data_IF_190631298101
#
_entry.id   IF_190631298101
#
_cell.length_a   1.000
_cell.length_b   1.000
_cell.length_c   1.000
_cell.angle_alpha   90.00
_cell.angle_beta   90.00
_cell.angle_gamma   90.00
#
_symmetry.space_group_name_H-M   'P 1'
#
loop_
_entity.id
_entity.type
_entity.pdbx_description
1 polymer ?
#
# COMPACT_ATOMS: atom_id res chain seq x y z
N UNK A 1 45.79 31.43 31.40
CA UNK A 1 44.70 32.46 30.06
C UNK A 1 44.08 31.78 28.62
N UNK A 2 45.33 30.93 28.61
CA UNK A 2 45.32 30.52 26.78
C UNK A 2 44.08 29.10 26.99
N UNK A 3 43.88 28.18 27.51
CA UNK A 3 42.68 27.39 27.79
C UNK A 3 41.63 28.15 27.62
N UNK A 4 41.05 28.98 28.34
CA UNK A 4 39.46 29.70 28.13
C UNK A 4 39.60 30.33 26.94
N UNK A 5 40.32 30.55 25.51
CA UNK A 5 40.16 30.83 24.29
C UNK A 5 40.11 30.18 23.33
N UNK A 6 40.71 28.64 23.76
CA UNK A 6 40.73 28.24 23.03
C UNK A 6 39.33 27.30 22.96
N UNK A 7 38.87 26.80 24.43
CA UNK A 7 37.36 26.62 24.58
C UNK A 7 36.32 27.08 23.70
N UNK A 8 36.60 28.49 23.90
CA UNK A 8 35.46 29.66 23.55
C UNK A 8 35.91 29.52 21.71
N UNK A 9 36.92 29.47 21.26
CA UNK A 9 36.87 29.30 19.72
C UNK A 9 36.10 28.04 19.59
N UNK A 10 36.27 26.48 20.07
CA UNK A 10 35.71 25.70 19.70
C UNK A 10 34.30 25.80 19.94
N UNK A 11 33.57 26.12 21.25
CA UNK A 11 32.25 26.45 21.38
C UNK A 11 31.63 27.43 19.94
N UNK A 12 32.34 28.48 19.82
CA UNK A 12 31.91 28.77 18.01
C UNK A 12 31.63 28.58 16.93
N UNK A 13 32.90 27.54 16.70
CA UNK A 13 32.83 26.73 15.34
C UNK A 13 31.47 25.74 15.70
N UNK A 14 31.32 24.65 16.80
CA UNK A 14 30.51 23.79 16.79
C UNK A 14 29.12 24.81 16.88
N UNK A 15 28.81 25.83 17.50
CA UNK A 15 27.34 26.47 17.03
C UNK A 15 27.54 27.14 15.62
N UNK A 16 28.10 27.35 15.11
CA UNK A 16 28.17 27.42 13.72
C UNK A 16 27.84 26.42 12.66
N UNK A 17 28.59 25.16 13.48
CA UNK A 17 28.43 24.33 12.48
C UNK A 17 26.62 23.61 12.39
N UNK A 18 27.16 23.69 13.90
CA UNK A 18 24.87 23.37 14.13
C UNK A 18 24.08 24.56 13.52
N UNK A 19 24.14 25.65 13.59
CA UNK A 19 23.38 26.19 12.66
C UNK A 19 23.43 26.09 11.22
N UNK A 20 24.69 26.18 10.67
CA UNK A 20 24.70 25.94 8.74
C UNK A 20 24.06 24.55 9.01
N UNK A 21 24.29 23.44 9.60
CA UNK A 21 23.32 22.01 9.29
C UNK A 21 21.74 22.28 9.74
N UNK A 22 21.58 23.46 10.57
CA UNK A 22 20.26 23.23 11.41
C UNK A 22 19.75 24.26 10.10
N UNK A 23 20.12 25.41 9.04
CA UNK A 23 19.51 25.63 8.23
C UNK A 23 19.85 25.08 6.29
N UNK A 24 20.50 23.79 6.35
CA UNK A 24 20.40 23.10 5.56
C UNK A 24 19.63 21.95 5.22
N UNK A 25 19.06 21.51 6.73
CA UNK A 25 18.12 20.75 6.55
C UNK A 25 16.78 21.31 6.96
N UNK A 26 16.81 22.49 7.32
CA UNK A 26 15.45 23.51 6.81
C UNK A 26 14.96 24.14 5.39
N UNK A 27 16.37 24.11 4.59
CA UNK A 27 15.86 24.71 3.40
C UNK A 27 15.76 22.94 2.45
N UNK A 28 16.39 21.99 2.66
CA UNK A 28 15.85 20.56 2.61
C UNK A 28 14.53 20.08 2.77
N UNK A 29 13.67 20.36 3.94
CA UNK A 29 12.27 20.29 4.46
C UNK A 29 11.68 21.51 3.14
N UNK A 30 12.17 22.75 3.43
CA UNK A 30 11.19 23.50 2.37
C UNK A 30 11.41 22.97 1.15
N UNK A 31 12.40 23.03 0.52
CA UNK A 31 12.41 23.02 -1.12
C UNK A 31 11.73 21.15 -0.97
N UNK A 32 12.04 20.03 -0.25
CA UNK A 32 10.82 18.87 -0.61
C UNK A 32 9.01 19.55 -0.33
N UNK A 33 9.17 20.30 0.61
CA UNK A 33 7.59 20.52 1.01
C UNK A 33 6.75 21.47 -0.21
N UNK A 34 8.30 22.55 -0.94
CA UNK A 34 7.78 23.19 -1.93
C UNK A 34 7.64 22.32 -3.21
N UNK A 35 8.30 21.25 -3.27
CA UNK A 35 8.17 20.26 -4.80
C UNK A 35 6.69 19.52 -4.49
N UNK A 36 6.43 18.93 -3.54
CA UNK A 36 5.08 18.48 -3.59
C UNK A 36 3.58 19.04 -3.51
N UNK A 37 4.21 20.78 -3.13
CA UNK A 37 3.10 21.72 -3.47
C UNK A 37 2.95 22.02 -4.59
N UNK A 38 4.03 21.98 -5.92
CA UNK A 38 4.22 22.66 -6.97
C UNK A 38 3.51 20.68 -7.39
N UNK A 39 3.42 19.96 -7.16
CA UNK A 39 3.07 18.21 -7.98
C UNK A 39 1.58 18.66 -7.79
N UNK A 40 1.03 19.34 -6.72
CA UNK A 40 -0.55 19.17 -6.13
C UNK A 40 -0.81 20.37 -6.93
N UNK A 41 -0.30 21.41 -7.26
CA UNK A 41 -0.81 22.98 -8.16
C UNK A 41 -1.51 22.42 -9.59
N UNK A 42 -1.36 20.74 -10.46
CA UNK A 42 -1.86 21.05 -11.23
C UNK A 42 -3.53 20.43 -11.33
N UNK A 43 -3.66 20.70 -12.60
CA UNK A 43 -5.33 20.00 -13.16
C UNK A 43 -5.60 19.34 -13.38
N UNK A 44 -6.46 18.06 -12.60
CA UNK A 44 -6.20 16.60 -12.91
C UNK A 44 -7.54 16.77 -14.91
N UNK A 45 -7.16 15.72 -15.17
CA UNK A 45 -7.20 15.38 -16.75
C UNK A 45 -8.63 14.72 -16.28
N UNK A 46 -9.70 15.44 -17.12
CA UNK A 46 -11.13 14.88 -16.80
C UNK A 46 -11.18 13.31 -17.66
N UNK A 47 -10.64 12.61 -18.28
CA UNK A 47 -10.45 11.51 -18.36
C UNK A 47 -9.84 10.93 -17.47
N UNK A 48 -9.08 11.16 -16.25
CA UNK A 48 -8.56 10.33 -14.79
C UNK A 48 -9.84 10.32 -14.21
N UNK A 49 -9.86 9.03 -14.25
CA UNK A 49 -11.32 8.24 -13.49
C UNK A 49 -11.21 7.06 -13.60
N UNK A 50 -12.02 6.18 -13.10
CA UNK A 50 -11.88 4.82 -13.05
C UNK A 50 -12.09 4.18 -14.08
N UNK A 51 -11.74 3.22 -14.24
CA UNK A 51 -11.77 1.63 -15.42
C UNK A 51 -12.31 0.82 -15.05
N UNK A 52 -13.01 0.55 -14.08
CA UNK A 52 -13.42 -0.44 -13.50
C UNK A 52 -12.67 -1.83 -13.04
N UNK A 53 -11.35 -1.34 -13.16
CA UNK A 53 -10.10 -2.07 -11.94
C UNK A 53 -9.69 -1.78 -10.84
N UNK A 54 -10.70 -1.23 -10.27
CA UNK A 54 -10.27 -0.32 -8.52
C UNK A 54 -10.24 -1.70 -7.48
N UNK A 55 -10.06 -2.18 -6.22
CA UNK A 55 -10.19 -2.87 -5.49
C UNK A 55 -10.13 -1.86 -3.59
N UNK A 56 -11.40 -2.93 -3.07
CA UNK A 56 -11.18 -2.60 -1.32
C UNK A 56 -10.30 -3.88 -0.64
N UNK A 57 -10.07 -3.19 0.52
CA UNK A 57 -8.98 -4.22 1.30
C UNK A 57 -10.89 -4.24 2.43
N UNK A 58 -11.19 -5.46 2.43
CA UNK A 58 -12.12 -6.18 3.46
C UNK A 58 -11.62 -6.48 4.74
N UNK A 59 -12.10 -6.61 6.26
CA UNK A 59 -11.73 -7.05 7.24
C UNK A 59 -12.28 -8.51 7.53
N UNK A 60 -11.41 -8.67 8.52
CA UNK A 60 -11.40 -10.51 9.18
C UNK A 60 -12.68 -10.91 9.60
N UNK A 61 -13.28 -9.90 9.77
CA UNK A 61 -14.80 -10.10 9.96
C UNK A 61 -15.89 -10.68 8.89
N UNK A 62 -15.28 -10.86 7.89
CA UNK A 62 -15.87 -11.54 7.01
C UNK A 62 -15.89 -12.60 6.48
N UNK A 63 -14.89 -13.26 6.98
CA UNK A 63 -14.43 -14.92 7.15
C UNK A 63 -14.80 -15.80 8.25
N UNK A 64 -14.43 -15.01 9.26
CA UNK A 64 -15.12 -15.05 11.02
C UNK A 64 -16.44 -15.62 11.73
N UNK A 65 -17.42 -15.17 10.50
CA UNK A 65 -18.87 -15.52 11.14
C UNK A 65 -19.32 -14.13 11.46
N UNK A 66 -18.78 -13.08 11.71
CA UNK A 66 -19.45 -12.14 12.08
C UNK A 66 -20.19 -11.37 11.50
N UNK A 67 -19.78 -11.67 9.66
CA UNK A 67 -20.75 -11.55 8.72
C UNK A 67 -22.11 -11.68 8.17
N UNK A 68 -23.01 -11.32 7.53
CA UNK A 68 -24.48 -12.31 7.24
C UNK A 68 -24.44 -12.28 6.00
N UNK A 69 -25.63 -13.15 5.13
CA UNK A 69 -26.48 -12.62 4.31
C UNK A 69 -26.72 -11.44 3.63
N UNK A 70 -27.12 -10.68 4.94
CA UNK A 70 -27.78 -9.30 5.25
C UNK A 70 -26.09 -8.08 4.79
N UNK A 71 -25.24 -8.19 5.01
CA UNK A 71 -23.97 -7.60 5.24
C UNK A 71 -23.35 -7.46 3.74
N UNK A 72 -23.90 -8.85 3.34
CA UNK A 72 -23.19 -9.29 1.94
C UNK A 72 -23.91 -8.38 0.96
N UNK A 73 -25.53 -8.45 1.14
CA UNK A 73 -26.23 -7.26 -0.03
C UNK A 73 -26.11 -6.27 0.02
N UNK A 74 -25.81 -5.63 1.84
CA UNK A 74 -25.73 -4.28 1.64
C UNK A 74 -23.93 -4.22 1.04
N UNK A 75 -23.18 -4.98 1.13
CA UNK A 75 -22.20 -4.50 0.08
C UNK A 75 -22.22 -4.46 -0.81
N UNK A 76 -22.48 -4.92 -1.60
CA UNK A 76 -23.32 -5.53 -3.17
C UNK A 76 -24.42 -4.19 -3.66
N UNK A 77 -24.92 -3.61 -2.44
CA UNK A 77 -25.87 -2.21 -3.12
C UNK A 77 -24.69 -0.92 -2.53
N UNK A 78 -23.63 -1.11 -1.73
CA UNK A 78 -22.76 -0.42 -1.40
C UNK A 78 -21.82 -0.20 -2.87
N UNK A 79 -21.59 -1.27 -3.36
CA UNK A 79 -20.41 -1.35 -5.09
C UNK A 79 -21.09 -1.39 -6.08
N UNK A 80 -22.31 -1.01 -6.40
CA UNK A 80 -23.29 -0.86 -7.64
C UNK A 80 -22.88 0.83 -7.68
N UNK A 81 -22.27 0.86 -9.32
CA UNK A 81 -21.59 2.01 -9.93
C UNK A 81 -20.45 2.26 -9.37
N UNK A 82 -20.02 1.21 -8.89
CA UNK A 82 -17.93 1.91 -8.15
C UNK A 82 -17.23 1.04 -9.37
N UNK A 83 -15.78 1.61 -9.46
CA UNK A 83 -15.22 1.09 -10.25
C UNK A 83 -14.49 -0.75 -9.80
N UNK A 84 -15.06 -0.53 -8.51
CA UNK A 84 -14.25 -2.01 -7.26
C UNK A 84 -14.97 -3.21 -8.42
N UNK A 85 -13.93 -4.01 -8.55
CA UNK A 85 -13.73 -5.22 -9.50
C UNK A 85 -13.12 -6.19 -8.51
N UNK A 86 -12.15 -6.16 -7.31
CA UNK A 86 -11.14 -6.69 -6.79
C UNK A 86 -11.82 -6.21 -5.01
N UNK A 87 -12.14 -7.72 -4.60
CA UNK A 87 -12.25 -7.84 -3.14
C UNK A 87 -10.92 -8.36 -2.17
N UNK A 88 -10.32 -7.36 -1.33
CA UNK A 88 -9.32 -8.36 -0.81
C UNK A 88 -9.39 -8.47 0.89
N UNK A 89 -9.99 -9.41 0.68
CA UNK A 89 -10.60 -10.02 2.23
C UNK A 89 -9.43 -11.33 2.96
N UNK A 90 -9.60 -10.47 3.94
CA UNK A 90 -8.30 -10.50 5.00
C UNK A 90 -8.70 -12.44 5.59
N UNK A 91 -8.20 -13.41 5.22
CA UNK A 91 -8.35 -14.26 5.47
C UNK A 91 -8.05 -15.31 6.68
N UNK A 92 -6.89 -14.10 7.41
CA UNK A 92 -6.01 -14.43 8.60
C UNK A 92 -4.67 -14.04 8.42
N UNK A 93 -4.01 -13.40 9.49
CA UNK A 93 -2.89 -13.46 9.97
C UNK A 93 -2.09 -14.98 9.64
N UNK A 94 -1.14 -14.83 8.90
CA UNK A 94 0.40 -16.12 8.46
C UNK A 94 0.81 -16.64 9.95
N UNK A 95 0.83 -17.71 10.27
CA UNK A 95 1.88 -18.02 11.49
C UNK A 95 3.13 -17.69 10.87
N UNK A 96 4.44 -17.42 11.20
CA UNK A 96 5.77 -16.86 11.03
C UNK A 96 5.98 -17.81 10.54
N UNK A 97 5.94 -19.44 10.44
CA UNK A 97 6.44 -20.48 9.44
C UNK A 97 5.65 -20.54 8.18
N UNK A 98 4.85 -19.73 7.89
CA UNK A 98 3.93 -19.51 6.59
C UNK A 98 2.20 -20.36 6.93
N UNK A 99 1.79 -20.76 7.30
CA UNK A 99 1.01 -21.74 7.92
C UNK A 99 -0.56 -20.62 8.11
N UNK A 100 -1.49 -20.81 7.48
CA UNK A 100 -2.90 -20.14 8.24
C UNK A 100 -3.81 -21.62 8.29
N UNK A 101 -3.90 -20.67 9.72
CA UNK A 101 -5.12 -21.70 10.49
C UNK A 101 -6.35 -21.73 10.23
N UNK A 102 -7.23 -22.76 9.70
CA UNK A 102 -8.20 -22.99 9.32
C UNK A 102 -9.03 -22.72 10.08
N UNK A 103 -9.13 -22.14 11.52
CA UNK A 103 -9.62 -21.97 12.45
C UNK A 103 -10.24 -20.26 12.28
N UNK A 104 -9.52 -19.72 11.63
CA UNK A 104 -9.32 -18.01 11.13
C UNK A 104 -10.95 -17.88 10.45
N UNK A 105 -10.92 -18.60 9.28
CA UNK A 105 -11.31 -18.21 8.04
C UNK A 105 -12.79 -19.17 7.93
N UNK A 106 -13.74 -19.93 9.20
CA UNK A 106 -14.33 -20.98 8.76
C UNK A 106 -15.23 -20.50 8.29
N UNK A 107 -15.68 -19.20 7.55
CA UNK A 107 -16.99 -19.28 6.38
C UNK A 107 -16.06 -18.24 5.56
N UNK A 108 -14.68 -19.21 4.86
CA UNK A 108 -14.37 -18.46 3.64
C UNK A 108 -15.26 -18.89 2.34
N UNK A 109 -15.32 -20.47 2.42
CA UNK A 109 -15.48 -20.72 1.16
C UNK A 109 -17.50 -20.24 0.94
N UNK A 110 -17.92 -20.06 2.25
CA UNK A 110 -19.36 -19.22 2.42
C UNK A 110 -19.14 -17.71 1.48
N UNK A 111 -18.46 -17.14 1.76
CA UNK A 111 -18.33 -15.71 1.61
C UNK A 111 -18.07 -15.74 0.34
N UNK A 112 -17.08 -16.17 -0.03
CA UNK A 112 -16.50 -16.55 -1.79
C UNK A 112 -18.13 -17.15 -2.49
N UNK A 113 -18.90 -17.61 -2.64
CA UNK A 113 -20.01 -18.17 -2.96
C UNK A 113 -21.13 -16.87 -3.13
N UNK A 114 -21.03 -16.46 -1.88
CA UNK A 114 -22.25 -15.57 -1.27
C UNK A 114 -22.01 -14.14 -2.05
N UNK A 115 -20.87 -13.78 -2.26
CA UNK A 115 -19.98 -12.53 -2.91
C UNK A 115 -20.13 -12.51 -4.89
N UNK A 116 -19.65 -13.78 -5.01
CA UNK A 116 -20.34 -14.35 -6.44
C UNK A 116 -21.26 -13.87 -7.01
N UNK A 117 -22.30 -14.44 -6.18
CA UNK A 117 -23.89 -14.35 -6.24
C UNK A 117 -24.71 -13.10 -6.29
N UNK A 118 -23.85 -12.17 -5.40
CA UNK A 118 -24.54 -10.54 -4.64
C UNK A 118 -23.64 -9.86 -5.96
N UNK A 119 -22.63 -9.76 -6.70
CA UNK A 119 -21.90 -8.93 -7.36
C UNK A 119 -20.81 -9.92 -8.57
N UNK A 120 -21.80 -9.75 -9.58
CA UNK A 120 -21.29 -10.46 -10.68
C UNK A 120 -20.37 -10.30 -11.46
N UNK A 121 -19.04 -10.85 -11.90
CA UNK A 121 -18.12 -10.49 -11.75
C UNK A 121 -16.77 -9.89 -11.37
N UNK A 122 -17.16 -10.17 -9.60
CA UNK A 122 -16.26 -9.62 -8.77
C UNK A 122 -15.10 -10.45 -8.62
N UNK A 123 -13.93 -10.19 -8.46
CA UNK A 123 -12.79 -11.04 -7.93
C UNK A 123 -12.52 -10.79 -6.65
N UNK A 124 -12.54 -12.00 -5.63
CA UNK A 124 -12.31 -12.37 -4.10
C UNK A 124 -11.20 -12.81 -4.43
N UNK A 125 -10.15 -12.14 -3.66
CA UNK A 125 -8.98 -12.64 -3.25
C UNK A 125 -8.32 -13.18 -1.90
N UNK A 126 -8.19 -13.86 -1.56
CA UNK A 126 -7.61 -13.89 0.36
C UNK A 126 -6.51 -13.11 0.39
N UNK A 127 -6.50 -11.98 1.37
CA UNK A 127 -5.43 -11.35 1.75
C UNK A 127 -5.06 -12.36 3.08
N UNK A 128 -3.49 -12.52 2.63
CA UNK A 128 -2.60 -12.86 3.80
C UNK A 128 -1.58 -12.64 3.97
N UNK A 129 -1.57 -12.46 4.95
CA UNK A 129 -0.26 -11.12 5.99
C UNK A 129 0.61 -12.09 6.99
N UNK A 130 1.40 -11.17 6.76
CA UNK A 130 2.58 -11.02 8.43
C UNK A 130 3.71 -10.33 8.63
N UNK A 131 3.78 -10.01 9.68
CA UNK A 131 4.89 -9.11 10.18
C UNK A 131 6.16 -9.77 9.76
N UNK A 132 7.17 -9.44 9.32
CA UNK A 132 8.58 -9.99 8.54
C UNK A 132 9.19 -9.51 9.54
N UNK A 133 10.30 -10.99 10.12
CA UNK A 133 11.81 -10.72 10.81
C UNK A 133 12.49 -9.97 10.88
N UNK A 134 12.79 -8.68 11.55
CA UNK A 134 13.43 -7.43 11.41
C UNK A 134 14.44 -7.73 12.90
N UNK A 135 15.78 -6.78 12.51
CA UNK A 135 15.99 -6.51 14.12
C UNK A 135 15.32 -6.01 15.11
N UNK A 136 14.25 -5.50 15.09
CA UNK A 136 13.31 -5.30 15.87
C UNK A 136 12.33 -6.26 16.96
N UNK A 137 12.01 -7.04 16.14
CA UNK A 137 11.51 -8.44 16.52
C UNK A 137 11.04 -9.48 15.68
N UNK A 138 11.41 -10.67 16.08
CA UNK A 138 11.06 -11.75 15.24
C UNK A 138 9.71 -11.82 14.56
N UNK A 139 9.66 -12.21 13.29
CA UNK A 139 8.42 -12.51 12.82
C UNK A 139 8.86 -13.41 11.32
N UNK A 140 7.96 -13.15 10.36
CA UNK A 140 8.06 -14.36 9.21
C UNK A 140 9.68 -14.30 8.69
N UNK A 141 10.73 -15.41 8.58
CA UNK A 141 11.82 -15.49 7.99
C UNK A 141 11.44 -15.68 6.18
N UNK A 142 11.45 -14.41 5.45
CA UNK A 142 11.48 -14.71 4.14
C UNK A 142 12.21 -15.49 3.48
N UNK A 143 13.70 -15.61 3.74
CA UNK A 143 14.45 -16.44 3.34
C UNK A 143 14.36 -17.82 3.30
N UNK A 144 13.23 -18.33 4.11
CA UNK A 144 12.86 -19.89 4.67
C UNK A 144 11.14 -20.23 4.62
N UNK A 145 10.17 -19.50 4.41
CA UNK A 145 9.04 -19.27 4.47
C UNK A 145 8.77 -20.05 2.78
N UNK A 146 7.67 -20.83 3.74
CA UNK A 146 6.88 -21.52 2.72
C UNK A 146 5.28 -20.97 2.21
N UNK A 147 4.70 -20.23 1.26
CA UNK A 147 3.44 -20.20 1.36
C UNK A 147 2.62 -20.64 0.75
N UNK A 148 3.10 -21.41 -0.11
CA UNK A 148 2.05 -22.32 -1.34
C UNK A 148 1.62 -23.22 -0.11
N UNK A 149 1.54 -24.05 0.72
CA UNK A 149 0.13 -24.80 1.49
C UNK A 149 -0.68 -23.54 1.84
N UNK A 150 -0.45 -22.45 2.56
CA UNK A 150 -1.38 -21.69 3.27
C UNK A 150 -2.02 -20.91 1.77
N UNK A 151 -1.54 -20.69 0.61
CA UNK A 151 -2.47 -20.38 -0.83
C UNK A 151 -3.12 -21.08 -1.48
N UNK A 152 -2.72 -22.61 -1.38
CA UNK A 152 -3.27 -23.67 -1.53
C UNK A 152 -4.47 -23.75 -0.77
N UNK A 153 -4.71 -24.03 0.49
CA UNK A 153 -6.17 -23.75 1.08
C UNK A 153 -6.98 -22.42 0.90
N UNK A 154 -6.44 -21.31 0.49
CA UNK A 154 -7.25 -20.38 0.47
C UNK A 154 -8.14 -20.53 -0.94
N UNK A 155 -7.29 -21.09 -1.77
CA UNK A 155 -7.88 -21.50 -3.67
C UNK A 155 -8.38 -22.33 -3.08
N UNK A 156 -8.42 -23.46 -2.38
CA UNK A 156 -9.67 -24.51 -2.21
C UNK A 156 -10.72 -23.90 -1.61
N UNK A 157 -10.87 -23.01 -0.72
CA UNK A 157 -12.10 -23.07 -0.67
C UNK A 157 -13.02 -21.40 -1.56
N UNK A 158 -12.10 -21.63 -2.84
CA UNK A 158 -12.70 -20.52 -3.74
C UNK A 158 -12.56 -19.87 -4.20
N UNK A 159 -11.61 -18.76 -3.76
CA UNK A 159 -11.05 -17.46 -4.28
C UNK A 159 -10.29 -17.51 -5.31
N UNK A 160 -10.53 -16.41 -5.88
CA UNK A 160 -9.95 -15.76 -7.14
C UNK A 160 -8.71 -16.08 -7.56
N UNK A 161 -7.88 -15.35 -6.50
CA UNK A 161 -6.36 -15.14 -5.86
C UNK A 161 -6.09 -15.15 -4.67
N UNK A 162 -5.15 -15.28 -4.56
CA UNK A 162 -3.84 -14.28 -3.30
C UNK A 162 -3.45 -13.07 -3.00
N UNK A 163 -3.76 -12.56 -2.58
CA UNK A 163 -3.39 -11.17 -1.95
C UNK A 163 -2.08 -11.67 -0.88
N UNK A 164 -1.21 -11.12 -0.98
CA UNK A 164 0.19 -10.82 0.05
C UNK A 164 0.37 -9.76 0.53
N UNK A 165 0.52 -9.55 1.88
CA UNK A 165 0.30 -8.42 2.40
C UNK A 165 1.93 -8.57 3.41
N UNK A 166 3.16 -8.31 3.00
CA UNK A 166 3.95 -9.11 4.14
C UNK A 166 4.80 -7.83 4.21
N UNK A 167 4.72 -7.53 5.75
CA UNK A 167 5.52 -6.17 5.94
C UNK A 167 6.06 -5.87 7.47
N UNK A 168 7.44 -5.87 7.39
CA UNK A 168 8.33 -4.50 6.33
C UNK A 168 9.26 -5.23 5.84
N UNK A 169 9.07 -5.59 4.34
CA UNK A 169 10.04 -6.17 3.47
C UNK A 169 11.09 -4.85 3.39
N UNK A 170 12.45 -5.17 3.34
CA UNK A 170 13.38 -4.19 3.25
C UNK A 170 13.76 -4.29 1.68
N UNK A 171 14.13 -2.94 0.89
CA UNK A 171 13.74 -2.77 -0.55
C UNK A 171 15.66 -4.23 -0.85
N UNK A 172 15.39 -5.09 -2.51
CA UNK A 172 16.37 -5.57 -2.20
C UNK A 172 16.32 -7.22 -1.95
N UNK A 173 15.01 -7.67 -1.07
CA UNK A 173 15.58 -8.92 -0.35
C UNK A 173 14.29 -10.12 -1.37
N UNK A 174 15.48 -10.99 -1.61
CA UNK A 174 15.94 -11.74 -2.55
C UNK A 174 14.63 -12.83 -1.65
N UNK A 175 14.64 -13.09 -0.87
CA UNK A 175 13.71 -13.94 -0.09
C UNK A 175 12.16 -14.01 -0.72
N UNK A 176 11.92 -12.67 -0.24
CA UNK A 176 10.68 -11.88 -1.00
C UNK A 176 9.99 -12.25 -2.53
N UNK A 177 10.91 -12.29 -3.29
CA UNK A 177 11.25 -12.37 -5.27
C UNK A 177 10.93 -13.94 -5.16
N UNK A 178 11.81 -15.05 -4.07
CA UNK A 178 11.14 -16.24 -4.18
C UNK A 178 10.26 -16.74 -3.95
N UNK A 179 9.47 -16.42 -3.08
CA UNK A 179 8.29 -16.25 -2.20
C UNK A 179 7.24 -15.81 -3.53
N UNK A 180 7.36 -14.34 -3.79
CA UNK A 180 6.24 -14.18 -5.01
C UNK A 180 6.36 -14.88 -6.38
N UNK A 181 7.86 -15.70 -6.52
CA UNK A 181 7.87 -16.82 -7.94
C UNK A 181 7.24 -18.14 -7.31
N UNK A 182 7.12 -18.55 -6.33
CA UNK A 182 6.28 -19.75 -5.88
C UNK A 182 4.75 -20.00 -5.69
N UNK A 183 4.16 -18.55 -5.59
CA UNK A 183 2.96 -18.46 -5.09
C UNK A 183 2.53 -18.28 -6.75
N UNK A 184 3.03 -17.42 -7.69
CA UNK A 184 2.77 -17.02 -9.02
C UNK A 184 2.56 -18.26 -9.21
N UNK A 185 3.61 -19.00 -9.22
CA UNK A 185 3.65 -20.46 -9.76
C UNK A 185 2.17 -21.12 -9.89
N UNK A 186 2.06 -21.40 -8.89
CA UNK A 186 0.70 -22.12 -8.14
C UNK A 186 -0.21 -21.33 -8.53
N UNK A 187 -0.55 -19.85 -8.48
CA UNK A 187 -1.65 -19.43 -8.46
C UNK A 187 -1.80 -19.36 -10.65
N UNK A 188 -0.66 -19.09 -11.10
CA UNK A 188 -1.30 -19.25 -12.62
C UNK A 188 -1.07 -20.87 -13.16
N UNK A 189 -0.81 -21.59 -12.91
CA UNK A 189 -1.28 -23.05 -12.90
C UNK A 189 -2.58 -23.19 -12.89
N UNK A 190 -3.33 -22.46 -11.95
CA UNK A 190 -4.75 -22.76 -11.56
C UNK A 190 -5.84 -21.54 -12.49
N UNK A 191 -4.77 -21.07 -13.77
CA UNK A 191 -5.74 -19.50 -13.49
C UNK A 191 -6.74 -18.81 -12.94
N UNK A 192 -5.44 -18.61 -11.63
CA UNK A 192 -5.84 -17.28 -10.45
C UNK A 192 -4.68 -16.10 -10.70
N UNK A 193 -5.49 -15.27 -9.49
CA UNK A 193 -4.15 -14.20 -9.69
C UNK A 193 -3.37 -14.45 -8.58
N UNK A 194 -2.09 -13.74 -8.34
CA UNK A 194 -1.35 -12.81 -7.39
C UNK A 194 -1.05 -11.68 -7.54
N UNK A 195 -1.44 -11.15 -6.18
CA UNK A 195 -1.50 -9.45 -6.20
C UNK A 195 -0.90 -9.23 -4.52
N UNK A 196 -0.13 -8.32 -4.56
CA UNK A 196 0.77 -7.91 -3.76
C UNK A 196 0.67 -6.32 -3.15
N UNK A 197 0.75 -6.36 -1.85
CA UNK A 197 0.44 -4.54 -1.08
C UNK A 197 2.35 -4.43 -1.29
N UNK A 198 2.58 -3.14 -1.72
CA UNK A 198 3.55 -2.77 -1.68
C UNK A 198 3.69 -1.43 -0.87
N UNK A 199 5.01 -1.55 -0.33
CA UNK A 199 5.42 0.44 0.23
C UNK A 199 5.43 1.22 -0.97
N UNK A 200 5.32 2.36 -0.09
CA UNK A 200 5.88 3.48 -1.28
C UNK A 200 7.28 3.58 -2.03
N UNK A 201 7.75 4.21 -3.17
CA UNK A 201 8.48 4.18 -3.67
C UNK A 201 9.66 5.32 -3.33
N UNK A 202 11.21 5.40 -3.63
CA UNK A 202 12.12 6.41 -3.26
C UNK A 202 11.37 7.74 -3.68
N UNK A 203 11.21 8.16 -2.81
CA UNK A 203 10.99 10.03 -3.57
C UNK A 203 12.39 10.55 -4.66
N UNK A 204 13.52 10.31 -4.09
CA UNK A 204 14.66 10.11 -4.44
C UNK A 204 15.83 9.19 -4.80
N UNK A 205 16.51 8.58 -5.71
CA UNK A 205 16.64 7.35 -5.88
C UNK A 205 17.82 7.54 -4.54
N UNK A 206 17.75 5.83 -4.01
CA UNK A 206 18.94 6.01 -2.75
C UNK A 206 18.47 5.88 -1.64
N UNK A 207 17.37 7.18 -1.12
CA UNK A 207 16.55 7.79 0.12
C UNK A 207 16.44 6.48 1.23
N UNK A 208 16.09 5.33 0.57
CA UNK A 208 15.56 4.15 1.16
C UNK A 208 16.90 3.53 1.93
N UNK A 209 17.83 3.52 1.80
CA UNK A 209 19.06 2.99 2.24
C UNK A 209 19.77 4.20 3.03
N UNK A 210 19.71 5.55 3.09
CA UNK A 210 20.02 6.44 3.76
C UNK A 210 18.97 6.23 5.28
N UNK A 211 17.28 6.45 4.93
CA UNK A 211 16.49 6.02 5.89
C UNK A 211 16.79 4.82 6.82
N UNK A 212 17.11 3.63 6.11
CA UNK A 212 17.13 2.31 6.85
C UNK A 212 18.15 2.60 7.68
N UNK A 213 19.37 3.10 6.96
CA UNK A 213 20.61 3.69 8.21
C UNK A 213 20.10 4.40 9.42
N UNK A 214 18.91 5.69 9.28
CA UNK A 214 18.84 6.18 10.50
C UNK A 214 17.71 5.74 11.32
N UNK A 215 17.28 4.98 10.51
CA UNK A 215 15.24 4.53 11.42
C UNK A 215 15.56 3.16 11.73
N UNK A 216 16.56 2.62 11.09
CA UNK A 216 16.56 0.66 10.79
C UNK A 216 14.91 0.20 10.74
N UNK A 217 14.48 1.49 10.17
CA UNK A 217 13.03 0.61 9.22
C UNK A 217 13.11 0.68 7.92
N UNK A 218 12.84 -0.27 7.11
CA UNK A 218 12.67 0.17 5.53
C UNK A 218 11.24 0.56 5.45
N UNK A 219 11.02 1.98 4.63
CA UNK A 219 10.23 2.96 4.79
C UNK A 219 9.55 2.76 2.81
N UNK A 220 10.62 2.64 2.57
CA UNK A 220 10.58 3.04 0.66
C UNK A 220 11.32 1.77 0.19
N UNK A 221 10.41 0.96 -1.14
CA UNK A 221 11.77 0.82 -1.85
C UNK A 221 12.16 1.30 -3.08
N UNK A 222 13.52 1.29 -3.60
CA UNK A 222 13.91 1.24 -5.04
C UNK A 222 12.91 0.67 -6.00
N UNK A 223 12.69 2.06 -7.61
CA UNK A 223 11.89 1.36 -8.44
C UNK A 223 12.95 0.27 -8.94
N UNK A 224 13.66 0.09 -9.07
CA UNK A 224 14.05 -0.92 -9.55
C UNK A 224 13.85 -2.52 -9.01
N UNK A 225 13.60 -2.11 -7.69
CA UNK A 225 12.69 -3.35 -6.72
C UNK A 225 11.61 -3.67 -7.20
N UNK A 226 10.80 -2.50 -6.62
CA UNK A 226 9.47 -2.41 -7.64
C UNK A 226 9.12 -3.41 -8.88
N UNK A 227 9.70 -2.79 -9.69
CA UNK A 227 10.27 -3.38 -11.56
C UNK A 227 10.15 -5.09 -11.00
N UNK A 228 11.11 -5.44 -10.00
CA UNK A 228 11.78 -6.65 -9.72
C UNK A 228 10.21 -7.68 -9.44
N UNK A 229 9.66 -7.04 -8.37
CA UNK A 229 8.14 -7.29 -7.54
C UNK A 229 7.02 -7.70 -8.91
N UNK A 230 7.23 -6.53 -9.30
CA UNK A 230 5.88 -6.28 -10.36
C UNK A 230 6.03 -7.29 -11.60
N UNK A 231 7.47 -7.64 -11.94
CA UNK A 231 7.26 -8.97 -12.90
C UNK A 231 7.18 -10.17 -12.28
N UNK A 232 7.02 -10.54 -11.33
CA UNK A 232 6.91 -12.12 -10.40
C UNK A 232 4.94 -12.27 -10.30
N UNK A 233 3.91 -10.56 -10.32
CA UNK A 233 2.83 -10.85 -9.91
C UNK A 233 2.07 -10.41 -11.11
N UNK A 234 0.62 -10.81 -10.96
CA UNK A 234 -0.66 -10.16 -11.52
C UNK A 234 -0.99 -8.70 -11.66
N UNK A 235 -0.98 -7.98 -9.77
CA UNK A 235 -1.08 -7.01 -9.41
C UNK A 235 -0.79 -6.45 -8.73
N UNK A 236 -0.37 -5.15 -8.02
CA UNK A 236 0.48 -4.21 -7.28
C UNK A 236 -0.05 -3.47 -6.68
N UNK A 237 -0.49 -3.50 -5.59
CA UNK A 237 -1.57 -2.47 -4.85
C UNK A 237 0.25 -1.36 -3.95
N UNK A 238 -0.02 -0.17 -4.43
CA UNK A 238 0.80 0.78 -3.58
C UNK A 238 0.29 1.42 -2.42
N UNK A 239 1.01 0.98 -1.16
CA UNK A 239 0.33 1.94 -0.18
C UNK A 239 0.69 2.99 -0.04
N UNK A 240 -0.05 4.08 -0.63
CA UNK A 240 0.69 5.64 -0.82
C UNK A 240 -0.09 6.44 0.17
N UNK A 241 0.45 5.75 1.25
CA UNK A 241 -0.55 6.45 2.94
C UNK A 241 0.53 6.27 3.88
N UNK A 242 0.58 6.87 5.24
CA UNK A 242 1.21 6.69 6.42
C UNK A 242 2.35 7.32 5.99
N UNK A 243 2.39 8.61 4.95
CA UNK A 243 3.36 9.40 4.99
C UNK A 243 4.34 10.58 5.98
N UNK A 244 3.00 10.58 7.04
CA UNK A 244 3.38 11.73 8.33
C UNK A 244 3.48 13.29 7.43
N UNK A 245 2.83 13.36 6.60
CA UNK A 245 2.19 14.41 6.02
C UNK A 245 1.19 15.47 6.68
N UNK A 246 2.03 16.72 6.92
CA UNK A 246 0.40 17.66 7.92
C UNK A 246 -1.00 18.29 7.19
N UNK A 247 -0.50 18.31 5.64
CA UNK A 247 -1.30 19.08 5.11
C UNK A 247 -1.82 18.28 3.54
N UNK A 248 -3.07 18.54 3.47
CA UNK A 248 -3.70 17.39 1.96
C UNK A 248 -2.90 18.02 1.42
N UNK A 249 -2.29 18.92 0.75
CA UNK A 249 -2.41 19.52 -0.53
C UNK A 249 -0.65 18.64 -0.43
N UNK A 250 0.05 19.04 0.38
CA UNK A 250 1.68 17.79 0.42
C UNK A 250 1.42 16.73 0.49
N UNK A 251 0.34 16.18 1.13
CA UNK A 251 0.18 14.30 0.95
C UNK A 251 -0.53 14.09 -0.69
N UNK A 252 -1.35 15.22 -1.39
CA UNK A 252 -1.71 14.78 -2.99
C UNK A 252 -0.70 15.42 -3.37
N UNK A 253 0.43 16.18 -3.56
CA UNK A 253 1.48 16.22 -4.16
C UNK A 253 3.10 15.01 -3.98
N UNK A 254 2.55 14.33 -2.74
CA UNK A 254 2.83 13.26 -2.58
C UNK A 254 2.67 11.45 -3.00
N UNK A 255 1.36 11.59 -3.47
CA UNK A 255 0.57 10.61 -3.84
C UNK A 255 0.72 10.72 -5.78
N UNK A 256 0.74 11.80 -5.80
CA UNK A 256 1.13 12.21 -7.63
C UNK A 256 2.50 11.90 -7.89
N UNK A 257 3.67 11.66 -6.62
CA UNK A 257 5.03 11.44 -6.82
C UNK A 257 5.00 9.96 -7.01
N UNK A 258 4.26 9.61 -6.01
CA UNK A 258 4.45 8.02 -5.90
C UNK A 258 3.78 6.85 -7.07
N UNK A 259 2.14 7.51 -7.39
CA UNK A 259 1.53 7.60 -8.73
C UNK A 259 2.55 7.48 -9.69
N UNK A 260 3.33 8.22 -10.11
CA UNK A 260 3.92 8.67 -11.04
C UNK A 260 5.36 8.07 -11.28
N UNK A 261 5.99 7.32 -9.48
CA UNK A 261 6.81 6.63 -10.34
C UNK A 261 6.36 5.13 -9.85
N UNK A 262 5.62 4.47 -9.79
CA UNK A 262 4.78 3.47 -9.81
C UNK A 262 4.47 3.23 -11.29
N UNK A 263 3.41 4.14 -11.64
CA UNK A 263 3.45 3.70 -13.34
C UNK A 263 5.05 3.96 -14.40
N UNK A 264 6.18 4.50 -14.00
CA UNK A 264 7.43 4.32 -14.45
C UNK A 264 8.26 2.36 -14.32
N UNK A 265 7.97 2.54 -13.00
CA UNK A 265 8.36 1.17 -12.30
C UNK A 265 7.53 -0.30 -12.69
N UNK A 266 6.62 -0.43 -12.92
CA UNK A 266 5.30 -1.29 -13.06
C UNK A 266 5.05 -1.15 -14.54
N UNK A 267 5.32 -2.45 -15.19
CA UNK A 267 5.03 -3.22 -16.65
C UNK A 267 3.62 -2.94 -16.47
N UNK A 268 3.66 -2.21 -17.97
CA UNK A 268 2.06 -2.42 -18.52
C UNK A 268 1.02 -3.81 -18.60
N UNK A 269 1.77 -4.89 -18.53
CA UNK A 269 0.63 -5.92 -18.48
C UNK A 269 0.30 -6.36 -16.97
N UNK A 270 1.21 -5.57 -15.92
CA UNK A 270 0.48 -5.52 -14.83
C UNK A 270 -0.43 -4.78 -13.97
N UNK A 271 -1.50 -5.13 -13.36
CA UNK A 271 -2.51 -4.44 -12.64
C UNK A 271 -1.75 -3.50 -11.92
N UNK A 272 -2.25 -2.03 -11.69
CA UNK A 272 -1.49 -1.12 -10.58
C UNK A 272 -2.68 -0.75 -9.91
N UNK A 273 -2.70 -0.64 -8.64
CA UNK A 273 -3.75 -0.06 -8.06
C UNK A 273 -2.58 1.48 -6.62
N UNK A 274 -3.49 2.09 -6.77
CA UNK A 274 -2.73 3.15 -5.87
C UNK A 274 -3.87 3.29 -4.12
N UNK A 275 -3.38 2.97 -3.17
CA UNK A 275 -4.13 2.49 -1.97
C UNK A 275 -4.36 3.93 -1.75
N UNK A 276 -5.68 4.13 -1.19
CA UNK A 276 -6.73 5.47 -0.36
C UNK A 276 -6.24 4.67 0.84
N UNK A 277 -6.12 6.00 1.68
CA UNK A 277 -6.50 5.61 3.17
C UNK A 277 -7.82 6.25 3.18
N UNK A 278 -8.54 5.03 3.89
CA UNK A 278 -10.52 5.16 4.13
C UNK A 278 -10.37 4.87 5.89
N UNK A 279 -9.04 6.14 6.67
CA UNK A 279 -9.11 6.01 7.95
C UNK A 279 -8.72 7.31 8.50
N UNK A 280 -9.15 7.69 9.89
CA UNK A 280 -9.20 8.75 10.08
C UNK A 280 -8.15 8.96 11.51
N UNK A 281 -7.71 7.62 11.60
CA UNK A 281 -6.90 8.01 12.73
C UNK A 281 -5.34 8.24 12.86
N UNK A 282 -5.16 9.58 13.41
CA UNK A 282 -3.82 9.94 13.41
C UNK A 282 -2.64 9.02 14.29
N UNK A 283 -1.72 8.94 13.72
CA UNK A 283 -0.68 8.09 14.24
C UNK A 283 0.84 8.94 14.01
N UNK A 284 2.00 8.54 14.38
CA UNK A 284 3.45 9.30 14.09
C UNK A 284 3.80 9.31 12.29
N UNK A 285 3.09 8.34 11.87
CA UNK A 285 2.71 8.17 10.75
C UNK A 285 1.79 8.66 9.70
N UNK A 286 0.90 9.04 9.94
CA UNK A 286 -0.82 8.87 9.59
C UNK A 286 -1.11 10.62 10.06
N UNK A 287 -1.57 10.87 9.45
CA UNK A 287 -2.19 12.25 9.68
C UNK A 287 -3.89 12.62 8.92
N UNK A 288 -4.61 11.90 10.06
CA UNK A 288 -5.83 11.83 9.40
C UNK A 288 -6.77 12.86 8.73
N UNK A 289 -6.45 13.72 9.14
CA UNK A 289 -7.03 15.16 8.62
C UNK A 289 -6.60 15.68 7.31
N UNK A 290 -5.10 15.10 7.06
CA UNK A 290 -4.23 15.59 5.91
C UNK A 290 -4.39 14.21 4.90
N UNK A 291 -4.17 12.71 5.25
CA UNK A 291 -4.09 11.92 4.66
C UNK A 291 -5.53 11.70 4.39
N UNK A 292 -6.19 11.66 3.30
CA UNK A 292 -7.67 11.54 2.62
C UNK A 292 -8.13 10.83 1.84
N UNK A 293 -8.95 10.16 1.35
CA UNK A 293 -9.37 9.69 0.07
C UNK A 293 -9.34 10.73 -0.72
N UNK A 294 -9.74 12.52 -0.40
CA UNK A 294 -10.31 12.96 -1.41
C UNK A 294 -8.95 13.73 -1.61
N UNK A 295 -7.88 13.69 -0.96
CA UNK A 295 -6.24 14.07 -1.51
C UNK A 295 -5.84 13.43 -2.09
N UNK A 296 -5.66 11.96 -1.60
CA UNK A 296 -4.98 10.71 -2.40
C UNK A 296 -5.66 10.55 -3.89
N UNK A 297 -7.34 10.71 -4.32
CA UNK A 297 -7.52 10.89 -5.34
C UNK A 297 -7.15 11.77 -6.27
N UNK A 298 -7.11 13.00 -5.77
CA UNK A 298 -6.43 14.15 -6.43
C UNK A 298 -5.26 13.58 -7.31
N UNK A 299 -4.21 13.23 -6.08
CA UNK A 299 -2.56 12.94 -6.54
C UNK A 299 -2.97 12.20 -7.55
N UNK A 300 -3.22 10.57 -7.11
CA UNK A 300 -3.59 9.81 -8.54
C UNK A 300 -4.28 10.60 -9.79
N UNK A 301 -5.06 11.47 -9.72
CA UNK A 301 -5.49 11.75 -10.73
C UNK A 301 -4.53 12.79 -11.75
N UNK A 302 -3.94 13.66 -10.40
CA UNK A 302 -2.83 14.45 -11.77
C UNK A 302 -1.68 13.71 -12.39
N UNK A 303 -0.87 12.56 -11.62
CA UNK A 303 -0.17 11.60 -12.32
C UNK A 303 -1.40 10.44 -13.11
N UNK A 304 -2.31 10.49 -13.31
CA UNK A 304 -2.79 9.23 -13.92
C UNK A 304 -2.36 9.96 -16.33
N UNK A 305 -2.08 8.47 -16.30
CA UNK A 305 -1.23 8.45 -17.72
C UNK A 305 -2.30 8.02 -18.82
N UNK A 306 -3.61 7.65 -18.38
CA UNK A 306 -3.91 6.66 -19.36
C UNK A 306 -4.24 5.28 -19.55
N UNK A 307 -2.96 4.53 -18.94
CA UNK A 307 -2.70 3.11 -18.67
C UNK A 307 -3.91 2.63 -18.25
N UNK A 308 -4.36 1.40 -19.30
CA UNK A 308 -5.96 0.44 -19.34
C UNK A 308 -5.60 -0.04 -17.61
N UNK A 309 -4.38 -0.98 -17.52
CA UNK A 309 -4.17 -1.37 -16.30
C UNK A 309 -4.00 -0.44 -14.99
N UNK A 310 -4.85 0.38 -14.69
CA UNK A 310 -4.74 1.39 -13.62
C UNK A 310 -6.31 1.49 -12.46
N UNK A 311 -5.56 1.01 -11.47
CA UNK A 311 -6.87 1.84 -10.39
C UNK A 311 -6.39 1.96 -9.54
N UNK A 312 -7.59 2.45 -8.48
CA UNK A 312 -7.28 2.51 -6.71
C UNK A 312 -7.79 1.55 -6.01
N UNK A 313 -7.64 1.53 -4.79
CA UNK A 313 -7.40 0.54 -3.74
C UNK A 313 -7.95 1.14 -2.06
N UNK A 314 -9.23 1.21 -2.17
CA UNK A 314 -9.75 1.39 -0.59
C UNK A 314 -8.94 0.69 0.48
N UNK A 315 -8.79 1.27 1.34
CA UNK A 315 -8.16 0.83 2.66
C UNK A 315 -8.55 1.89 3.61
N UNK A 316 -9.78 1.24 4.97
CA UNK A 316 -10.19 0.01 4.67
C UNK A 316 -12.05 -0.10 4.82
N UNK A 317 -12.46 -1.19 4.30
CA UNK A 317 -13.79 -1.47 4.69
C UNK A 317 -14.37 -0.80 5.69
N UNK A 318 -13.87 -1.31 6.87
CA UNK A 318 -14.61 -1.10 8.55
C UNK A 318 -14.42 0.28 8.91
N UNK A 319 -13.64 0.95 8.45
CA UNK A 319 -12.77 2.42 8.97
C UNK A 319 -13.54 3.14 7.92
N UNK A 320 -13.84 2.75 6.84
CA UNK A 320 -14.49 3.90 5.77
C UNK A 320 -15.56 4.70 5.66
N UNK A 321 -15.94 5.63 6.24
CA UNK A 321 -16.65 6.78 6.36
C UNK A 321 -17.82 6.79 5.16
N UNK A 322 -19.14 7.53 5.14
CA UNK A 322 -19.28 7.90 4.33
C UNK A 322 -18.98 8.95 3.23
N UNK A 323 -17.61 9.30 3.75
CA UNK A 323 -17.15 10.74 3.40
C UNK A 323 -16.61 10.10 2.78
N UNK A 324 -16.07 9.47 3.05
CA UNK A 324 -14.74 9.02 2.19
C UNK A 324 -14.96 8.06 0.95
N UNK A 325 -16.30 7.43 0.96
CA UNK A 325 -16.97 6.45 -0.05
C UNK A 325 -17.60 8.03 -1.22
N UNK A 326 -17.98 9.21 -0.32
CA UNK A 326 -18.60 10.09 -1.71
C UNK A 326 -17.05 10.82 -1.98
N UNK A 327 -15.94 10.81 -1.49
CA UNK A 327 -14.74 11.33 -2.01
C UNK A 327 -14.37 10.45 -3.09
N UNK A 328 -14.19 9.15 -3.14
CA UNK A 328 -13.92 7.64 -3.97
C UNK A 328 -14.66 8.38 -5.65
N UNK A 329 -16.78 8.33 -5.05
CA UNK A 329 -17.33 8.31 -6.39
C UNK A 329 -17.25 9.55 -7.04
N UNK A 330 -17.15 10.74 -6.12
CA UNK A 330 -17.63 12.11 -6.67
C UNK A 330 -15.77 12.62 -7.65
N UNK A 331 -15.02 11.95 -7.21
CA UNK A 331 -13.49 12.23 -7.21
C UNK A 331 -13.10 11.36 -8.56
N UNK A 332 -13.56 10.04 -8.36
CA UNK A 332 -12.86 9.05 -9.03
C UNK A 332 -13.87 8.18 -10.09
N UNK A 333 -15.07 8.15 -9.49
CA UNK A 333 -15.85 7.00 -10.51
C UNK A 333 -16.38 8.35 -11.17
N UNK A 334 -17.35 9.04 -10.69
CA UNK A 334 -17.86 10.24 -11.22
C UNK A 334 -19.36 9.66 -12.12
#
# INVERSE_FOLDING_TARGET
MAMGTAVRRVRRWVARLAGVTALALLGTVLGAAGGLWANDAGTPRAEAVTRGGDALWMGHAWVDGRKSQADVAALAAQLRGTGIHDLFVHAGPLANDGRLDPALDPRAAWLVRALHRAIPGVRVQAWLGDVVDTPEGPGMDLSRVDLVPASEQVLADGFDGVHLDLEPVPSGDRGFLRVLAQVHALTSARGRVLSVSVPQTDPLPGLHEVAGLLTNHPKWWSSDYLHQVALRVDQVAVMAYDSALPLPSLFSGYVEQQTRLALAAVPPGVDLLIGLPAYTESTMSHHGSAETVAAAVRGVRLADSGRRLFGVALYVDFTATPEDWAAYREGWVR
#
